data_IF_594496678448
#
_entry.id   IF_594496678448
#
_cell.length_a   1.000
_cell.length_b   1.000
_cell.length_c   1.000
_cell.angle_alpha   90.00
_cell.angle_beta   90.00
_cell.angle_gamma   90.00
#
_symmetry.space_group_name_H-M   'P 1'
#
loop_
_entity.id
_entity.type
_entity.pdbx_description
1 polymer ?
#
# COMPACT_ATOMS: atom_id res chain seq x y z
N UNK A 1 -24.71 -42.15 24.34
CA UNK A 1 -24.17 -41.42 25.09
C UNK A 1 -22.25 -41.11 24.63
N UNK A 2 -21.50 -42.31 24.42
CA UNK A 2 -20.28 -42.21 24.35
C UNK A 2 -19.95 -41.11 23.02
N UNK A 3 -20.75 -41.58 21.55
CA UNK A 3 -20.29 -40.82 20.73
C UNK A 3 -20.82 -39.29 20.83
N UNK A 4 -21.90 -38.88 21.85
CA UNK A 4 -21.84 -37.22 21.86
C UNK A 4 -21.32 -36.86 22.65
N UNK A 5 -20.55 -37.31 23.51
CA UNK A 5 -19.23 -36.79 24.44
C UNK A 5 -17.98 -37.03 23.54
N UNK A 6 -17.97 -37.58 22.71
CA UNK A 6 -16.85 -37.57 21.50
C UNK A 6 -17.21 -36.17 20.32
N UNK A 7 -18.50 -35.43 20.25
CA UNK A 7 -18.92 -34.71 19.08
C UNK A 7 -18.20 -33.37 20.18
N UNK A 8 -18.87 -33.74 21.30
CA UNK A 8 -18.55 -32.12 22.09
C UNK A 8 -17.22 -31.95 22.01
N UNK A 9 -16.49 -33.06 23.10
CA UNK A 9 -14.71 -32.63 22.76
C UNK A 9 -14.47 -32.54 21.82
N UNK A 10 -14.44 -33.11 20.16
CA UNK A 10 -14.40 -32.62 19.15
C UNK A 10 -14.32 -31.37 18.84
N UNK A 11 -15.57 -31.20 19.24
CA UNK A 11 -15.68 -29.29 18.92
C UNK A 11 -15.10 -28.53 19.81
N UNK A 12 -14.94 -28.70 20.78
CA UNK A 12 -14.50 -27.73 21.61
C UNK A 12 -12.65 -27.63 21.48
N UNK A 13 -12.09 -28.98 21.14
CA UNK A 13 -10.64 -28.96 20.91
C UNK A 13 -10.12 -27.85 19.60
N UNK A 14 -11.58 -28.26 18.46
CA UNK A 14 -11.60 -26.75 17.25
C UNK A 14 -11.69 -25.41 17.62
N UNK A 15 -12.39 -25.60 18.54
CA UNK A 15 -12.50 -23.80 19.02
C UNK A 15 -11.43 -23.81 19.78
N UNK A 16 -11.00 -24.51 20.45
CA UNK A 16 -9.09 -24.36 21.47
C UNK A 16 -8.60 -23.89 20.28
N UNK A 17 -8.19 -25.29 19.03
CA UNK A 17 -7.38 -24.48 18.36
C UNK A 17 -7.31 -23.39 17.56
N UNK A 18 -8.92 -22.74 17.36
CA UNK A 18 -9.02 -21.80 16.52
C UNK A 18 -8.87 -20.53 17.16
N UNK A 19 -8.77 -20.28 18.36
CA UNK A 19 -8.70 -19.32 19.51
C UNK A 19 -7.37 -19.29 19.36
N UNK A 20 -6.66 -20.51 19.41
CA UNK A 20 -5.13 -20.24 19.73
C UNK A 20 -4.86 -19.62 18.40
N UNK A 21 -4.85 -20.45 17.28
CA UNK A 21 -4.19 -19.56 16.12
C UNK A 21 -4.70 -17.99 15.84
N UNK A 22 -5.84 -17.57 16.35
CA UNK A 22 -6.47 -16.40 16.44
C UNK A 22 -5.35 -15.25 17.40
N UNK A 23 -5.27 -15.78 18.66
CA UNK A 23 -3.80 -15.43 19.29
C UNK A 23 -2.70 -15.45 18.98
N UNK A 24 -1.97 -16.26 17.93
CA UNK A 24 -0.68 -16.04 18.02
C UNK A 24 -0.68 -15.39 16.81
N UNK A 25 -1.78 -14.68 15.37
CA UNK A 25 -1.44 -14.35 14.73
C UNK A 25 -1.80 -12.81 14.87
N UNK A 26 -2.39 -12.35 16.31
CA UNK A 26 -2.86 -10.93 16.91
C UNK A 26 -1.41 -10.45 17.47
N UNK A 27 -0.85 -11.73 18.12
CA UNK A 27 0.49 -11.69 18.63
C UNK A 27 1.65 -11.26 17.69
N UNK A 28 1.98 -12.16 16.65
CA UNK A 28 2.54 -11.50 15.14
C UNK A 28 2.17 -9.80 14.80
N UNK A 29 1.08 -9.68 14.61
CA UNK A 29 0.67 -8.17 14.50
C UNK A 29 0.96 -7.18 15.16
N UNK A 30 0.87 -7.55 16.45
CA UNK A 30 1.49 -6.54 17.23
C UNK A 30 2.78 -6.59 17.47
N UNK A 31 3.59 -7.47 17.13
CA UNK A 31 5.38 -7.22 17.64
C UNK A 31 5.70 -6.88 16.61
N UNK A 32 5.14 -6.90 14.92
CA UNK A 32 5.46 -5.99 13.88
C UNK A 32 5.36 -4.90 14.13
N UNK A 33 3.66 -4.87 14.56
CA UNK A 33 3.34 -3.03 14.46
C UNK A 33 4.34 -2.41 15.29
N UNK A 34 4.83 -3.20 16.43
CA UNK A 34 5.39 -2.31 17.62
C UNK A 34 6.78 -2.03 16.99
N UNK A 35 7.58 -3.30 16.39
CA UNK A 35 8.65 -2.56 15.67
C UNK A 35 8.78 -1.43 14.91
N UNK A 36 8.08 -1.72 14.07
CA UNK A 36 7.22 -0.87 13.06
C UNK A 36 7.32 0.72 13.40
N UNK A 37 6.64 0.56 14.62
CA UNK A 37 6.38 2.72 15.02
C UNK A 37 7.41 2.66 15.88
N UNK A 38 8.68 1.70 16.52
CA UNK A 38 9.72 1.96 17.37
C UNK A 38 10.51 2.66 15.90
N UNK A 39 10.83 1.87 15.00
CA UNK A 39 11.77 2.25 13.68
C UNK A 39 11.23 3.75 12.96
N UNK A 40 10.05 3.55 12.77
CA UNK A 40 9.31 4.63 11.96
C UNK A 40 9.02 5.36 13.22
N UNK A 41 8.29 5.90 13.74
CA UNK A 41 7.37 6.44 14.40
C UNK A 41 6.12 6.87 13.81
N UNK A 42 5.99 8.18 13.16
CA UNK A 42 4.59 8.18 12.78
C UNK A 42 4.70 7.91 11.43
N UNK A 43 6.19 7.50 10.46
CA UNK A 43 5.55 7.15 9.23
C UNK A 43 5.10 5.68 9.46
N UNK A 44 5.05 4.47 10.62
CA UNK A 44 4.48 3.82 10.64
C UNK A 44 3.53 3.13 9.54
N UNK A 45 2.85 4.24 10.43
CA UNK A 45 0.94 3.69 9.90
C UNK A 45 1.19 4.32 8.28
N UNK A 46 1.32 5.30 7.50
CA UNK A 46 1.82 5.35 5.63
C UNK A 46 2.37 4.38 5.42
N UNK A 47 3.81 4.18 6.17
CA UNK A 47 4.18 2.77 5.46
C UNK A 47 3.54 1.70 5.35
N UNK A 48 2.80 1.37 6.55
CA UNK A 48 1.79 0.27 6.43
C UNK A 48 0.12 0.07 5.20
N UNK A 49 0.01 1.77 5.40
CA UNK A 49 -1.37 1.55 4.40
C UNK A 49 -0.45 1.80 2.91
N UNK A 50 0.84 1.60 2.43
CA UNK A 50 1.53 2.10 1.48
C UNK A 50 1.42 0.11 1.24
N UNK A 51 1.62 -0.42 1.79
CA UNK A 51 2.41 -1.46 1.86
C UNK A 51 1.11 -2.32 1.69
N UNK A 52 -0.14 -2.34 1.76
CA UNK A 52 -1.27 -2.90 1.53
C UNK A 52 -1.43 -2.27 0.70
N UNK A 53 -1.92 -1.16 0.08
CA UNK A 53 -2.33 -0.85 -1.37
C UNK A 53 -1.85 -1.32 -2.31
N UNK A 54 -0.26 -1.55 -2.10
CA UNK A 54 0.50 -2.31 -2.87
C UNK A 54 -0.04 -3.69 -3.60
N UNK A 55 -0.17 -4.16 -2.14
CA UNK A 55 -0.65 -5.97 -1.79
C UNK A 55 -1.74 -6.48 -2.86
N UNK A 56 -2.71 -4.78 -2.51
CA UNK A 56 -4.46 -4.74 -3.11
C UNK A 56 -4.26 -4.36 -4.56
N UNK A 57 -3.52 -3.62 -5.06
CA UNK A 57 -3.25 -3.04 -6.52
C UNK A 57 -2.65 -4.59 -7.15
N UNK A 58 -2.00 -5.00 -6.92
CA UNK A 58 -0.99 -5.74 -7.13
C UNK A 58 -1.64 -7.11 -7.65
N UNK A 59 -3.02 -7.51 -6.75
CA UNK A 59 -4.18 -8.46 -6.73
C UNK A 59 -5.01 -8.39 -7.68
N UNK A 60 -5.55 -7.14 -7.46
CA UNK A 60 -6.78 -6.34 -8.63
C UNK A 60 -6.09 -6.52 -9.74
N UNK A 61 -4.60 -6.05 -10.43
CA UNK A 61 -3.97 -6.12 -10.87
C UNK A 61 -4.28 -7.52 -11.81
N UNK A 62 -3.71 -8.62 -11.35
CA UNK A 62 -3.92 -9.94 -11.76
C UNK A 62 -4.73 -10.28 -12.28
N UNK A 63 -6.25 -10.16 -11.45
CA UNK A 63 -7.43 -10.48 -12.00
C UNK A 63 -7.91 -9.52 -13.14
N UNK A 64 -7.51 -8.31 -13.71
CA UNK A 64 -7.95 -7.41 -14.07
C UNK A 64 -7.41 -7.75 -15.39
N UNK A 65 -5.97 -8.27 -15.47
CA UNK A 65 -5.56 -8.60 -16.85
C UNK A 65 -6.09 -9.46 -18.45
N UNK A 66 -6.67 -10.49 -17.60
CA UNK A 66 -7.29 -11.44 -18.27
C UNK A 66 -8.47 -10.37 -18.91
N UNK A 67 -9.01 -9.47 -18.53
CA UNK A 67 -9.87 -8.88 -18.75
C UNK A 67 -9.44 -7.79 -19.84
N UNK A 68 -8.37 -7.52 -19.74
CA UNK A 68 -7.88 -6.08 -20.54
C UNK A 68 -7.17 -6.78 -21.78
N UNK A 69 -7.50 -8.26 -22.23
CA UNK A 69 -6.81 -9.53 -22.66
C UNK A 69 -5.10 -9.32 -22.83
N UNK A 70 -4.52 -8.98 -21.64
CA UNK A 70 -3.08 -8.54 -21.46
C UNK A 70 -2.57 -10.24 -21.32
N UNK A 71 -1.57 -10.64 -21.43
CA UNK A 71 -0.68 -11.97 -21.44
C UNK A 71 -0.33 -11.41 -19.97
N UNK A 72 -0.28 -12.28 -19.05
CA UNK A 72 0.64 -12.04 -17.83
C UNK A 72 1.45 -12.86 -18.30
N UNK A 73 2.82 -12.00 -18.11
CA UNK A 73 3.98 -12.23 -18.74
C UNK A 73 4.85 -12.16 -17.25
N UNK A 74 5.59 -13.14 -16.71
CA UNK A 74 6.48 -12.97 -15.32
C UNK A 74 7.70 -11.13 -15.79
N UNK A 75 8.08 -10.77 -17.08
CA UNK A 75 8.75 -9.63 -17.25
C UNK A 75 7.96 -8.63 -17.05
N UNK A 76 7.43 -8.82 -17.31
CA UNK A 76 5.74 -7.27 -17.22
C UNK A 76 5.59 -7.40 -15.43
N UNK A 77 5.03 -8.54 -14.72
CA UNK A 77 5.33 -8.35 -13.01
C UNK A 77 5.94 -8.06 -12.83
N UNK A 78 7.67 -8.27 -12.47
CA UNK A 78 8.86 -7.79 -12.30
C UNK A 78 8.71 -6.96 -12.45
N UNK A 79 8.81 -5.56 -14.03
CA UNK A 79 9.08 -4.57 -13.69
C UNK A 79 7.87 -3.96 -12.77
N UNK A 80 6.65 -4.37 -13.06
CA UNK A 80 5.71 -3.69 -12.21
C UNK A 80 6.35 -3.69 -10.77
N UNK A 81 6.98 -4.96 -10.12
CA UNK A 81 7.16 -4.92 -8.76
C UNK A 81 8.49 -4.23 -8.47
N UNK A 82 9.61 -3.73 -9.49
CA UNK A 82 10.68 -2.81 -9.26
C UNK A 82 9.93 -1.39 -9.55
N UNK A 83 9.10 -1.05 -10.03
CA UNK A 83 8.33 -0.33 -10.06
C UNK A 83 8.37 0.35 -8.40
N UNK A 84 7.33 -0.34 -7.79
CA UNK A 84 6.89 -0.35 -6.83
C UNK A 84 8.40 -0.07 -5.58
N UNK A 85 9.26 -0.56 -5.73
CA UNK A 85 10.30 -0.43 -5.52
C UNK A 85 11.14 0.23 -5.16
N UNK A 86 11.22 1.31 -5.90
CA UNK A 86 11.65 2.39 -7.02
C UNK A 86 10.71 4.00 -5.67
N UNK A 87 9.45 3.52 -5.88
CA UNK A 87 8.55 4.47 -5.00
C UNK A 87 8.46 4.67 -3.69
N UNK A 88 8.88 3.17 -2.91
CA UNK A 88 9.86 3.14 -1.33
C UNK A 88 10.98 3.64 -1.13
N UNK A 89 11.87 3.84 -2.57
CA UNK A 89 12.73 4.55 -2.64
C UNK A 89 12.50 5.84 -2.26
N UNK A 90 11.41 6.48 -2.98
CA UNK A 90 10.77 7.84 -2.68
C UNK A 90 10.47 8.17 -1.41
N UNK A 91 9.91 7.56 -0.37
CA UNK A 91 9.52 7.63 0.58
C UNK A 91 10.58 7.98 1.85
N UNK A 92 11.79 6.86 1.24
CA UNK A 92 13.07 6.99 1.95
C UNK A 92 14.04 8.13 2.02
N UNK A 93 13.65 8.84 0.91
CA UNK A 93 14.42 10.15 0.19
C UNK A 93 13.82 11.49 1.23
N UNK A 94 12.25 11.21 1.31
CA UNK A 94 11.58 12.06 1.86
C UNK A 94 12.35 12.11 3.31
N UNK A 95 12.51 11.01 4.01
CA UNK A 95 12.46 11.06 5.44
C UNK A 95 14.21 11.65 5.80
N UNK A 96 14.89 11.68 4.66
CA UNK A 96 16.49 11.54 4.66
C UNK A 96 16.03 13.36 4.90
N UNK A 97 15.05 14.08 3.78
CA UNK A 97 15.14 15.80 3.53
C UNK A 97 14.53 16.12 5.15
N UNK A 98 13.52 15.40 5.79
CA UNK A 98 13.05 15.80 7.01
C UNK A 98 13.92 15.02 7.52
N UNK A 99 15.11 14.52 8.51
CA UNK A 99 16.45 14.90 8.99
C UNK A 99 17.20 15.66 8.61
N UNK A 100 17.25 16.27 7.85
CA UNK A 100 18.03 17.26 7.19
C UNK A 100 17.38 18.77 7.42
N UNK A 101 16.30 18.68 7.70
CA UNK A 101 15.63 20.01 7.53
C UNK A 101 15.58 19.84 9.63
N UNK A 102 15.42 18.87 10.10
CA UNK A 102 15.38 19.01 12.03
C UNK A 102 16.88 19.25 12.17
N UNK A 103 17.91 18.73 11.94
CA UNK A 103 19.10 18.98 11.85
C UNK A 103 19.46 20.69 11.66
N UNK A 104 19.23 20.80 10.07
CA UNK A 104 19.27 22.27 10.19
C UNK A 104 18.72 23.69 11.04
N UNK A 105 17.23 22.73 11.45
CA UNK A 105 16.46 23.80 12.47
C UNK A 105 17.34 24.07 13.83
N UNK A 106 17.46 22.85 14.52
CA UNK A 106 18.06 22.63 15.58
C UNK A 106 19.16 23.79 15.38
N UNK A 107 20.27 23.63 14.34
CA UNK A 107 21.36 24.02 14.29
C UNK A 107 20.64 25.96 14.85
N UNK A 108 19.70 26.49 13.89
CA UNK A 108 19.51 27.82 13.88
C UNK A 108 18.65 28.09 15.32
N UNK A 109 18.47 27.45 16.14
CA UNK A 109 17.25 27.60 17.00
C UNK A 109 16.24 28.00 17.25
N UNK A 110 15.54 26.91 15.96
CA UNK A 110 13.96 26.57 15.52
C UNK A 110 13.60 25.40 15.79
N UNK A 111 12.45 25.11 16.17
CA UNK A 111 12.03 24.02 16.68
C UNK A 111 10.73 24.07 16.05
N UNK A 112 11.01 22.94 14.98
CA UNK A 112 9.73 22.26 14.17
C UNK A 112 8.49 21.97 15.00
N UNK A 113 7.94 21.85 14.62
CA UNK A 113 6.43 20.93 15.50
C UNK A 113 6.15 19.59 13.78
N UNK A 114 6.92 18.55 14.48
CA UNK A 114 6.45 17.22 13.71
C UNK A 114 7.68 17.05 12.97
N UNK A 115 8.09 15.42 12.96
CA UNK A 115 9.09 14.48 12.36
C UNK A 115 8.35 14.19 10.97
N UNK A 116 9.18 14.10 9.81
CA UNK A 116 8.43 13.33 8.56
C UNK A 116 7.34 13.69 8.11
N UNK A 117 7.48 15.22 8.08
CA UNK A 117 6.14 15.57 6.99
C UNK A 117 6.54 15.63 5.60
N UNK A 118 7.47 15.59 4.98
CA UNK A 118 8.13 15.09 3.26
C UNK A 118 7.81 14.07 3.25
N UNK A 119 8.20 13.10 3.96
CA UNK A 119 7.87 11.70 4.32
C UNK A 119 6.75 11.11 3.92
N UNK A 120 6.02 12.14 4.59
CA UNK A 120 4.46 11.87 5.27
C UNK A 120 3.85 12.22 3.75
N UNK A 121 3.85 13.01 2.71
CA UNK A 121 3.22 13.63 1.84
C UNK A 121 3.76 12.79 0.94
N UNK A 122 4.65 12.65 0.54
CA UNK A 122 4.93 11.47 -0.69
C UNK A 122 4.60 10.14 -0.58
N UNK A 123 4.73 9.63 0.75
CA UNK A 123 3.75 7.91 1.44
C UNK A 123 2.71 8.37 0.46
N UNK A 124 1.51 9.79 0.78
CA UNK A 124 0.36 9.77 0.63
C UNK A 124 0.04 10.36 -0.07
N UNK A 125 1.53 10.27 -1.40
CA UNK A 125 0.64 10.53 -2.94
C UNK A 125 1.07 9.25 -3.63
N UNK A 126 1.85 8.16 -3.09
CA UNK A 126 1.74 7.00 -3.55
C UNK A 126 0.76 6.62 -3.53
N UNK A 127 0.09 6.18 -2.20
CA UNK A 127 -1.08 5.40 -1.48
C UNK A 127 -2.34 6.70 -2.56
N UNK A 128 -2.47 7.41 -2.80
CA UNK A 128 -3.46 7.80 -3.82
C UNK A 128 -3.53 7.31 -5.07
N UNK A 129 -1.95 7.20 -5.70
CA UNK A 129 -2.24 6.40 -6.92
C UNK A 129 -2.29 5.17 -6.92
N UNK A 130 -1.93 4.39 -5.81
CA UNK A 130 -2.07 3.27 -5.57
C UNK A 130 -3.72 2.37 -5.43
N UNK A 131 -4.40 3.67 -4.81
CA UNK A 131 -5.92 3.63 -4.93
C UNK A 131 -6.55 3.76 -6.15
N UNK A 132 -6.25 4.73 -6.92
CA UNK A 132 -6.45 4.91 -8.31
C UNK A 132 -6.18 3.80 -9.26
N UNK A 133 -5.54 3.16 -9.51
CA UNK A 133 -4.73 1.86 -10.10
C UNK A 133 -5.92 0.74 -9.37
N UNK A 134 -6.74 0.46 -7.90
CA UNK A 134 -7.41 -0.50 -7.26
C UNK A 134 -8.45 -0.21 -8.24
N UNK A 135 -8.88 1.06 -8.48
CA UNK A 135 -10.19 1.20 -8.54
C UNK A 135 -10.59 1.02 -10.13
N UNK A 136 -9.37 1.12 -10.87
CA UNK A 136 -9.39 1.00 -11.98
C UNK A 136 -9.41 -0.75 -12.66
N UNK A 137 -8.43 -1.58 -11.69
CA UNK A 137 -8.40 -2.74 -11.42
C UNK A 137 -10.08 -3.18 -11.42
N UNK A 138 -10.65 -2.93 -10.38
CA UNK A 138 -12.26 -3.29 -9.94
C UNK A 138 -12.91 -2.94 -11.32
N UNK A 139 -13.21 -1.79 -11.34
CA UNK A 139 -13.59 -1.23 -13.21
C UNK A 139 -13.30 -2.09 -14.51
N UNK A 140 -11.91 -2.62 -14.48
CA UNK A 140 -12.06 -3.75 -15.23
C UNK A 140 -12.32 -5.02 -15.19
N UNK A 141 -12.74 -5.33 -13.89
CA UNK A 141 -12.92 -6.95 -13.31
C UNK A 141 -14.77 -6.83 -13.35
N UNK A 142 -15.74 -5.54 -13.55
CA UNK A 142 -16.75 -5.60 -13.69
C UNK A 142 -17.50 -5.13 -12.42
N UNK A 143 -16.39 -4.40 -11.72
CA UNK A 143 -17.35 -3.71 -10.13
C UNK A 143 -17.95 -2.56 -10.26
N UNK A 144 -19.27 -2.64 -10.09
CA UNK A 144 -19.77 -1.14 -10.48
C UNK A 144 -19.76 -0.04 -9.47
N UNK A 145 -18.53 0.81 -9.45
CA UNK A 145 -18.13 1.79 -8.85
C UNK A 145 -19.40 2.84 -8.67
N UNK A 146 -19.08 3.55 -7.53
CA UNK A 146 -19.99 4.51 -7.09
C UNK A 146 -20.01 5.98 -8.42
N UNK A 147 -20.38 6.49 -9.14
CA UNK A 147 -20.76 7.31 -10.43
C UNK A 147 -19.91 8.62 -10.02
N UNK A 148 -19.94 9.29 -8.94
CA UNK A 148 -18.92 10.16 -8.37
C UNK A 148 -17.31 9.71 -8.30
N UNK A 149 -16.98 7.99 -8.38
CA UNK A 149 -15.82 7.97 -8.40
C UNK A 149 -14.77 8.38 -9.96
N UNK A 150 -15.61 7.87 -10.81
CA UNK A 150 -15.11 7.51 -12.45
C UNK A 150 -15.23 9.07 -12.50
N UNK A 151 -15.30 10.23 -12.35
CA UNK A 151 -15.00 11.71 -12.71
C UNK A 151 -13.71 12.49 -11.89
N UNK A 152 -14.01 11.76 -10.45
CA UNK A 152 -12.60 11.84 -9.55
C UNK A 152 -11.07 11.36 -10.23
N UNK A 153 -11.56 10.14 -10.11
CA UNK A 153 -10.50 9.66 -11.04
C UNK A 153 -9.42 10.50 -12.37
N UNK A 154 -10.54 10.45 -13.15
CA UNK A 154 -10.41 11.43 -14.43
C UNK A 154 -9.86 12.67 -14.11
N UNK A 155 -10.42 13.64 -13.25
CA UNK A 155 -9.71 14.73 -12.67
C UNK A 155 -8.37 14.75 -12.26
N UNK A 156 -7.95 13.80 -11.66
CA UNK A 156 -6.95 13.45 -10.57
C UNK A 156 -5.86 13.28 -11.85
N UNK A 157 -6.09 11.95 -13.15
CA UNK A 157 -5.08 11.86 -13.92
C UNK A 157 -4.69 12.63 -14.79
N UNK A 158 -5.96 13.63 -15.35
CA UNK A 158 -5.52 14.82 -16.10
C UNK A 158 -4.69 15.80 -15.38
N UNK A 159 -4.51 16.24 -14.12
CA UNK A 159 -4.23 17.31 -13.04
C UNK A 159 -2.51 16.40 -13.47
N UNK A 160 -2.39 15.16 -13.11
CA UNK A 160 -0.95 14.73 -12.91
C UNK A 160 -0.01 14.63 -14.34
N UNK A 161 -1.35 14.12 -15.30
CA UNK A 161 -1.35 14.24 -16.48
C UNK A 161 0.07 15.56 -17.21
N UNK A 162 -1.05 16.74 -16.85
CA UNK A 162 -0.82 18.18 -17.67
C UNK A 162 0.33 18.70 -16.54
N UNK A 163 0.97 18.43 -15.54
CA UNK A 163 2.10 19.02 -14.39
C UNK A 163 3.38 17.95 -15.03
N UNK A 164 3.15 16.85 -15.59
CA UNK A 164 4.21 16.25 -15.66
C UNK A 164 4.32 16.42 -17.19
N UNK A 165 4.74 17.30 -17.85
CA UNK A 165 5.10 17.18 -20.02
C UNK A 165 6.68 16.27 -19.86
N UNK A 166 5.97 14.72 -19.59
CA UNK A 166 7.16 13.32 -19.82
C UNK A 166 6.66 13.85 -21.64
N UNK A 167 7.21 14.35 -21.82
CA UNK A 167 7.37 13.66 -23.69
C UNK A 167 7.76 12.24 -23.99
N UNK A 168 6.56 11.64 -24.19
CA UNK A 168 6.73 9.95 -25.17
C UNK A 168 7.49 10.82 -26.46
N UNK A 169 8.63 10.77 -25.99
CA UNK A 169 9.68 10.87 -27.47
C UNK A 169 9.14 9.66 -27.86
N UNK A 170 8.43 9.72 -28.95
CA UNK A 170 8.10 8.22 -29.74
C UNK A 170 9.60 8.01 -30.49
N UNK A 171 10.22 7.15 -30.33
CA UNK A 171 11.37 6.21 -30.99
C UNK A 171 10.28 5.95 -32.06
N UNK A 172 10.25 6.56 -33.12
CA UNK A 172 9.91 6.20 -34.61
C UNK A 172 11.24 6.08 -35.56
N UNK A 173 12.38 5.42 -35.71
CA UNK A 173 12.99 4.82 -36.56
C UNK A 173 13.76 3.66 -36.82
#
# INVERSE_FOLDING_TARGET
>A
MKEVMLQERSGKDKKMNENASVTYIKGIFTAVFSVLTSLFGVLAVPILLMVGANVIDYATGLIAAPKRAEDINSYKSMRGIWKKVCMWLLVAVGAIIDELILYASGTIGITLPGSFLVACIVACWIICNEVLSILENLKDIGVALPPFLEPLMKNIKSQVADKMPISEKKDNE
#
